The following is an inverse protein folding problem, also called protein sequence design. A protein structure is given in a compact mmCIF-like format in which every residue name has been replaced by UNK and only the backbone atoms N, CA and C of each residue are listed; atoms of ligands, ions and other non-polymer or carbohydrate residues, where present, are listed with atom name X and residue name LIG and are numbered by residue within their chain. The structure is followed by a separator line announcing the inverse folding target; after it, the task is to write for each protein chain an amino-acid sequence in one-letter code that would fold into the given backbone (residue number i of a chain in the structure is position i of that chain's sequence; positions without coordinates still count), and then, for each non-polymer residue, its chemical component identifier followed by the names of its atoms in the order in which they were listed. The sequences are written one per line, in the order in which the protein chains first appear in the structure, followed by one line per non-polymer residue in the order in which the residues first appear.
data_IF_529233931182
#
_entry.id   IF_529233931182
#
_cell.length_a   1.000
_cell.length_b   1.000
_cell.length_c   1.000
_cell.angle_alpha   90.00
_cell.angle_beta   90.00
_cell.angle_gamma   90.00
#
_symmetry.space_group_name_H-M   'P 1'
#
loop_
_entity.id
_entity.type
_entity.pdbx_description
1 polymer ?
#
# COMPACT_ATOMS: atom_id res chain seq x y z
N UNK A 1 -9.21 14.89 -21.24
CA UNK A 1 -8.35 15.24 -19.96
C UNK A 1 -8.78 15.76 -18.78
N UNK A 2 -9.97 15.47 -18.49
CA UNK A 2 -10.35 15.18 -17.75
C UNK A 2 -10.95 13.80 -16.77
N UNK A 3 -10.96 13.27 -18.14
CA UNK A 3 -11.02 11.77 -17.87
C UNK A 3 -9.53 11.01 -17.48
N UNK A 4 -8.06 11.36 -18.25
CA UNK A 4 -6.84 11.45 -17.38
C UNK A 4 -6.67 11.62 -15.79
N UNK A 5 -7.04 12.67 -15.91
CA UNK A 5 -7.33 13.35 -14.63
C UNK A 5 -7.95 12.31 -13.69
N UNK A 6 -9.08 11.47 -13.80
CA UNK A 6 -10.00 11.25 -13.15
C UNK A 6 -9.44 9.85 -12.87
N UNK A 7 -9.02 9.00 -14.15
CA UNK A 7 -8.07 8.02 -13.83
C UNK A 7 -7.03 7.76 -12.85
N UNK A 8 -5.61 9.28 -13.09
CA UNK A 8 -5.42 9.25 -12.32
C UNK A 8 -4.80 9.26 -10.96
N UNK A 9 -6.54 10.36 -10.58
CA UNK A 9 -6.69 10.34 -9.38
C UNK A 9 -7.01 8.44 -8.86
N UNK A 10 -7.90 8.10 -9.56
CA UNK A 10 -8.17 6.40 -8.85
C UNK A 10 -7.20 5.72 -8.62
N UNK A 11 -5.83 5.81 -9.72
CA UNK A 11 -4.31 5.45 -9.50
C UNK A 11 -4.13 5.71 -8.41
N UNK A 12 -3.85 7.18 -7.97
CA UNK A 12 -3.17 7.27 -6.95
C UNK A 12 -3.67 6.79 -6.18
N UNK A 13 -5.15 7.06 -5.43
CA UNK A 13 -5.55 6.67 -4.48
C UNK A 13 -5.48 5.24 -4.26
N UNK A 14 -5.47 4.36 -5.08
CA UNK A 14 -5.27 2.62 -4.97
C UNK A 14 -3.19 2.17 -4.56
N UNK A 15 -3.25 3.41 -5.57
CA UNK A 15 -1.27 3.45 -4.93
C UNK A 15 -0.95 3.61 -3.41
N UNK A 16 -1.74 4.92 -3.12
CA UNK A 16 -1.55 4.86 -2.16
C UNK A 16 -1.94 4.22 -0.49
N UNK A 17 -3.25 3.53 -0.63
CA UNK A 17 -3.53 2.04 -0.15
C UNK A 17 -2.46 1.45 -0.09
N UNK A 18 -2.28 0.71 -1.01
CA UNK A 18 -1.19 -0.47 -1.04
C UNK A 18 0.00 0.37 -0.62
N UNK A 19 0.42 1.40 -0.61
CA UNK A 19 1.83 1.74 -0.07
C UNK A 19 1.87 2.07 1.61
N UNK A 20 0.49 2.42 1.68
CA UNK A 20 -0.06 3.03 3.11
C UNK A 20 0.90 2.44 4.17
N UNK A 21 0.23 1.38 4.46
CA UNK A 21 0.99 0.06 5.52
C UNK A 21 2.82 0.24 5.52
N UNK A 22 3.40 0.27 4.09
CA UNK A 22 4.52 0.83 3.88
C UNK A 22 5.24 2.19 4.77
N UNK A 23 4.47 2.97 4.27
CA UNK A 23 4.60 4.40 5.08
C UNK A 23 4.56 4.03 6.56
N UNK A 24 3.73 4.04 7.04
CA UNK A 24 3.60 3.70 8.91
C UNK A 24 4.77 2.36 9.02
N UNK A 25 4.93 1.55 8.53
CA UNK A 25 6.51 0.55 8.90
C UNK A 25 7.66 1.11 9.02
N UNK A 26 7.85 2.49 7.72
CA UNK A 26 8.86 2.85 7.16
C UNK A 26 9.36 4.15 8.30
N UNK A 27 7.59 4.88 8.19
CA UNK A 27 8.15 5.86 9.09
C UNK A 27 8.09 6.00 10.18
N UNK A 28 7.00 5.08 11.09
CA UNK A 28 6.66 5.54 12.61
C UNK A 28 7.53 4.14 13.18
N UNK A 29 7.92 2.94 12.67
CA UNK A 29 8.35 1.88 13.37
C UNK A 29 10.22 1.81 12.89
N UNK A 30 10.33 2.24 11.92
CA UNK A 30 11.29 2.40 11.43
C UNK A 30 12.02 1.14 10.78
N UNK A 31 11.40 0.59 10.34
CA UNK A 31 11.38 -0.98 9.82
C UNK A 31 11.27 -0.98 7.83
N UNK A 32 12.71 -0.75 7.23
CA UNK A 32 12.18 -1.56 6.07
C UNK A 32 11.64 -2.66 5.65
N UNK A 33 10.64 -2.40 5.25
CA UNK A 33 9.53 -3.86 4.99
C UNK A 33 9.95 -3.78 3.42
N UNK A 34 10.31 -4.24 2.79
CA UNK A 34 10.00 -4.60 1.21
C UNK A 34 9.16 -5.78 0.40
N UNK A 35 8.89 -6.44 1.75
CA UNK A 35 7.84 -7.89 1.69
C UNK A 35 6.44 -6.97 2.02
N UNK A 36 6.05 -5.93 1.75
CA UNK A 36 5.47 -5.40 1.68
C UNK A 36 3.74 -5.69 0.28
N UNK A 37 4.49 -5.54 -0.38
CA UNK A 37 4.43 -6.05 -2.27
C UNK A 37 3.89 -7.56 -1.78
N UNK A 38 4.29 -8.34 -0.72
CA UNK A 38 3.84 -9.77 -0.65
C UNK A 38 2.29 -9.92 0.16
N UNK A 39 2.10 -8.75 0.83
CA UNK A 39 0.95 -8.70 1.57
C UNK A 39 -0.20 -8.38 0.66
N UNK A 40 0.56 -7.19 -0.51
CA UNK A 40 -0.56 -6.80 -1.44
C UNK A 40 -0.75 -8.21 -2.51
N UNK A 41 -0.30 -8.78 -2.78
CA UNK A 41 -0.08 -10.28 -3.92
C UNK A 41 -1.04 -10.92 -3.08
N UNK A 42 -0.80 -11.76 -1.67
CA UNK A 42 -1.79 -12.07 -1.02
C UNK A 42 -3.00 -11.63 -0.54
N UNK A 43 -3.18 -10.75 -0.77
CA UNK A 43 -4.56 -9.62 -0.71
C UNK A 43 -5.40 -10.21 -1.85
N UNK A 44 -4.73 -9.81 -2.90
CA UNK A 44 -5.37 -10.11 -4.38
C UNK A 44 -5.62 -11.78 -4.72
N UNK A 45 -4.64 -12.31 -4.16
CA UNK A 45 -5.07 -13.67 -4.38
C UNK A 45 -5.96 -14.20 -3.81
N UNK A 46 -6.03 -13.86 -2.29
CA UNK A 46 -7.42 -14.26 -1.96
C UNK A 46 -8.71 -14.20 -2.63
N UNK A 47 -8.61 -12.62 -2.80
CA UNK A 47 -9.83 -12.15 -3.61
C UNK A 47 -10.03 -13.20 -4.66
N UNK A 48 -8.82 -13.33 -5.72
CA UNK A 48 -9.02 -14.16 -6.97
C UNK A 48 -9.36 -15.52 -6.69
N UNK A 49 -9.39 -16.37 -5.74
CA UNK A 49 -9.79 -17.41 -5.12
C UNK A 49 -11.37 -17.20 -4.83
N UNK A 50 -11.55 -16.61 -3.76
CA UNK A 50 -13.08 -16.29 -3.65
C UNK A 50 -13.97 -15.62 -4.64
N UNK A 51 -13.59 -14.80 -5.14
CA UNK A 51 -14.56 -14.33 -6.12
C UNK A 51 -15.08 -15.26 -7.54
N UNK A 52 -13.72 -16.08 -7.84
CA UNK A 52 -13.47 -16.69 -9.52
C UNK A 52 -14.12 -18.23 -9.01
N UNK A 53 -13.68 -18.52 -8.05
CA UNK A 53 -13.43 -19.92 -7.73
C UNK A 53 -14.94 -20.64 -6.50
N UNK A 54 -14.82 -19.72 -5.67
CA UNK A 54 -15.66 -19.90 -4.54
C UNK A 54 -16.88 -18.97 -5.23
N UNK A 55 -16.83 -17.83 -5.80
CA UNK A 55 -18.40 -17.64 -6.20
C UNK A 55 -18.52 -16.09 -5.21
N UNK A 56 -18.01 -16.19 -4.06
CA UNK A 56 -18.53 -15.05 -2.82
C UNK A 56 -18.22 -13.99 -3.77
N UNK A 57 -19.15 -12.67 -2.75
CA UNK A 57 -19.37 -11.44 -3.71
C UNK A 57 -17.97 -10.89 -3.56
N UNK A 58 -17.79 -9.98 -4.11
CA UNK A 58 -16.36 -8.90 -4.31
C UNK A 58 -16.31 -8.35 -3.13
N UNK A 59 -17.50 -7.32 -2.69
CA UNK A 59 -17.16 -6.11 -1.46
C UNK A 59 -16.76 -7.74 -0.68
N UNK A 60 -17.50 -8.37 -0.24
CA UNK A 60 -17.18 -9.20 0.91
C UNK A 60 -15.74 -10.07 0.91
N UNK A 61 -15.51 -10.81 -0.38
CA UNK A 61 -13.50 -11.16 -0.46
C UNK A 61 -12.51 -10.10 -0.37
N UNK A 62 -12.93 -8.73 -0.52
CA UNK A 62 -12.10 -7.31 0.13
C UNK A 62 -12.11 -7.39 1.33
N UNK A 63 -13.07 -7.58 1.67
CA UNK A 63 -12.92 -7.78 3.70
C UNK A 63 -12.27 -8.64 4.20
N UNK A 64 -13.16 -9.85 3.48
CA UNK A 64 -12.18 -11.08 3.97
C UNK A 64 -10.47 -10.97 3.60
N UNK A 65 -10.17 -10.82 2.48
CA UNK A 65 -8.70 -9.95 2.11
C UNK A 65 -8.32 -9.48 3.12
N UNK A 66 -8.56 -8.44 3.39
CA UNK A 66 -7.84 -7.17 4.81
C UNK A 66 -7.76 -8.17 5.73
N UNK A 67 -8.59 -8.96 6.32
CA UNK A 67 -8.13 -9.69 7.53
C UNK A 67 -7.64 -10.87 7.44
N UNK A 68 -7.52 -11.65 6.27
CA UNK A 68 -6.52 -12.88 5.82
C UNK A 68 -4.96 -12.15 6.00
N UNK A 69 -4.62 -11.00 4.93
CA UNK A 69 -3.40 -10.42 5.25
C UNK A 69 -3.31 -9.96 6.54
N UNK A 70 -3.86 -9.36 7.34
CA UNK A 70 -3.66 -8.57 8.65
C UNK A 70 -3.53 -9.87 9.63
N UNK A 71 -3.76 -10.94 9.83
CA UNK A 71 -3.49 -12.22 10.37
C UNK A 71 -2.12 -13.12 10.31
N UNK A 72 -2.50 -12.89 8.74
CA UNK A 72 -0.76 -13.16 8.51
C UNK A 72 0.58 -12.53 8.69
N UNK A 73 -0.13 -11.24 9.04
CA UNK A 73 1.35 -9.73 8.96
C UNK A 73 1.39 -9.92 10.68
N UNK A 74 0.32 -10.43 11.30
CA UNK A 74 0.25 -10.24 13.00
C UNK A 74 0.87 -11.55 13.58
N UNK A 75 0.96 -12.55 12.31
CA UNK A 75 1.33 -13.80 12.38
C UNK A 75 3.18 -13.72 12.53
N UNK A 76 3.15 -13.43 11.34
CA UNK A 76 4.66 -13.15 10.95
C UNK A 76 5.69 -12.11 11.82
N UNK A 77 4.90 -10.93 12.12
CA UNK A 77 5.17 -9.76 13.25
C UNK A 77 6.25 -10.88 14.44
N UNK A 78 5.13 -11.47 14.98
CA UNK A 78 5.22 -12.29 16.38
C UNK A 78 5.90 -13.26 15.91
N UNK A 79 6.52 -13.74 15.25
CA UNK A 79 6.89 -14.85 14.90
C UNK A 79 8.36 -14.82 14.39
N UNK A 80 8.61 -14.23 13.10
CA UNK A 80 9.84 -13.29 12.63
C UNK A 80 10.09 -11.81 12.72
N UNK A 81 9.39 -10.99 12.38
CA UNK A 81 9.80 -9.92 12.52
C UNK A 81 10.03 -8.95 13.68
N UNK A 82 9.46 -9.87 14.68
CA UNK A 82 9.94 -9.52 16.27
C UNK A 82 11.74 -9.40 16.51
N UNK A 83 12.38 -10.55 16.04
CA UNK A 83 13.43 -10.73 15.90
C UNK A 83 14.39 -9.60 14.96
N UNK A 84 14.14 -8.78 14.28
CA UNK A 84 14.43 -7.95 13.20
C UNK A 84 14.53 -7.13 13.29
N UNK A 85 13.55 -5.98 14.20
CA UNK A 85 13.28 -5.06 14.52
C UNK A 85 14.97 -4.06 14.85
N UNK A 86 15.90 -4.76 16.21
CA UNK A 86 16.89 -4.52 16.52
C UNK A 86 17.75 -4.92 15.79
N UNK A 87 17.66 -5.10 14.25
CA UNK A 87 18.83 -5.23 13.27
C UNK A 87 19.23 -4.26 12.09
N UNK A 88 20.23 -3.79 11.69
CA UNK A 88 20.81 -2.71 10.99
C UNK A 88 19.65 -3.23 9.60
N UNK A 89 19.48 -1.67 8.95
CA UNK A 89 18.38 -2.09 7.80
C UNK A 89 19.19 -2.76 7.05
N UNK A 90 19.84 -2.92 6.78
CA UNK A 90 20.75 -4.16 5.53
C UNK A 90 19.91 -5.48 5.77
N UNK A 91 20.37 -5.82 7.09
CA UNK A 91 19.88 -7.21 7.42
C UNK A 91 18.42 -7.32 7.68
N UNK A 92 17.91 -5.93 7.83
CA UNK A 92 16.27 -6.01 7.73
C UNK A 92 15.94 -6.18 5.84
N UNK A 93 16.76 -4.92 4.97
CA UNK A 93 16.43 -5.17 3.67
C UNK A 93 16.62 -6.83 2.88
N UNK A 94 17.50 -7.65 3.74
CA UNK A 94 17.99 -9.11 3.33
C UNK A 94 16.76 -10.03 4.10
N UNK A 95 16.31 -9.98 4.74
CA UNK A 95 15.56 -10.55 5.43
C UNK A 95 14.25 -10.21 4.74
N UNK A 96 13.61 -9.10 4.13
CA UNK A 96 12.67 -8.99 3.84
C UNK A 96 12.32 -9.55 2.02
N UNK A 97 13.13 -9.30 1.61
CA UNK A 97 13.71 -9.77 0.19
C UNK A 97 13.33 -11.31 -0.21
N UNK A 98 13.86 -12.16 1.33
CA UNK A 98 14.21 -13.59 1.25
C UNK A 98 12.17 -13.61 1.58
N UNK A 99 11.62 -13.33 2.30
CA UNK A 99 10.75 -13.36 2.03
C UNK A 99 9.96 -13.17 1.21
N UNK A 100 9.79 -12.07 0.21
CA UNK A 100 9.60 -11.46 -0.84
C UNK A 100 9.57 -13.17 -1.92
N UNK A 101 11.02 -13.05 -2.05
CA UNK A 101 10.99 -14.57 -2.67
C UNK A 101 10.27 -16.11 -2.27
N UNK A 102 10.15 -16.27 -1.36
CA UNK A 102 9.44 -17.29 -0.82
C UNK A 102 7.62 -16.96 -0.85
N UNK A 103 7.29 -15.98 -0.84
CA UNK A 103 5.83 -15.51 -1.01
C UNK A 103 5.71 -15.42 -2.87
N UNK A 104 6.73 -15.50 -3.66
CA UNK A 104 6.65 -15.41 -4.82
C UNK A 104 6.68 -17.06 -5.12
N UNK A 105 7.73 -17.29 -4.87
CA UNK A 105 7.74 -18.83 -5.30
C UNK A 105 6.64 -19.62 -4.61
N UNK A 106 5.94 -19.78 -3.50
CA UNK A 106 4.98 -20.13 -2.78
C UNK A 106 3.54 -20.06 -4.16
N UNK A 107 3.63 -18.62 -4.11
CA UNK A 107 2.07 -18.56 -5.43
C UNK A 107 2.40 -19.08 -6.75
N UNK A 108 3.53 -18.83 -7.37
CA UNK A 108 3.81 -19.71 -8.17
C UNK A 108 3.49 -20.94 -8.27
N UNK A 109 3.86 -21.83 -7.30
CA UNK A 109 3.53 -23.32 -7.10
C UNK A 109 2.05 -23.29 -6.99
N UNK A 110 1.37 -22.60 -6.17
CA UNK A 110 0.06 -22.72 -6.20
C UNK A 110 -1.22 -22.28 -6.64
N UNK A 111 -0.54 -21.06 -7.34
CA UNK A 111 -1.63 -20.63 -8.51
C UNK A 111 -1.05 -20.62 -9.71
N UNK A 112 -0.06 -20.93 -10.17
CA UNK A 112 1.06 -20.86 -11.46
C UNK A 112 1.54 -19.56 -11.65
N UNK A 113 2.26 -19.46 -13.01
CA UNK A 113 2.90 -17.98 -13.32
C UNK A 113 1.82 -17.34 -14.22
N UNK A 114 0.71 -17.56 -14.66
CA UNK A 114 0.08 -16.87 -15.36
C UNK A 114 -0.98 -16.06 -14.51
N UNK A 115 -1.20 -14.05 -15.38
CA UNK A 115 -1.35 -13.33 -15.06
C UNK A 115 -3.00 -13.51 -14.50
N UNK A 116 -3.43 -13.72 -13.28
CA UNK A 116 -5.27 -13.62 -12.94
C UNK A 116 -5.42 -12.15 -13.17
N UNK A 117 -6.46 -11.69 -12.91
CA UNK A 117 -7.84 -10.83 -12.56
C UNK A 117 -8.55 -11.43 -12.00
N UNK A 118 -9.66 -10.28 -11.10
CA UNK A 118 -10.67 -10.78 -10.51
C UNK A 118 -11.86 -10.09 -11.50
N UNK A 119 -12.29 -11.26 -11.62
CA UNK A 119 -14.05 -10.84 -12.30
C UNK A 119 -14.93 -10.35 -10.98
N UNK A 120 -15.37 -8.47 -11.63
CA UNK A 120 -15.64 -7.61 -10.49
C UNK A 120 -17.26 -7.77 -11.15
N UNK A 121 -18.25 -7.72 -10.05
CA UNK A 121 -19.81 -7.55 -10.33
C UNK A 121 -20.47 -7.13 -11.68
N UNK A 122 -21.14 -7.39 -12.02
CA UNK A 122 -21.76 -6.64 -13.26
C UNK A 122 -22.49 -4.83 -13.32
N UNK A 123 -22.83 -4.83 -12.30
CA UNK A 123 -23.31 -3.62 -11.06
C UNK A 123 -21.40 -2.44 -11.32
N UNK A 124 -20.37 -3.53 -11.22
CA UNK A 124 -19.09 -2.07 -11.33
C UNK A 124 -19.25 -2.23 -12.70
N UNK A 125 -19.18 -2.80 -13.43
CA UNK A 125 -18.70 -3.03 -14.95
C UNK A 125 -19.25 -1.67 -15.70
N UNK A 126 -18.41 -1.09 -16.69
CA UNK A 126 -19.24 0.13 -17.89
C UNK A 126 -18.79 1.12 -17.23
N UNK A 127 -19.69 2.67 -17.59
CA UNK A 127 -19.05 3.88 -17.35
C UNK A 127 -20.55 4.47 -17.35
N UNK A 128 -20.02 5.39 -16.55
CA UNK A 128 -21.43 6.53 -16.20
C UNK A 128 -21.03 7.72 -16.67
N UNK A 129 -21.73 8.40 -17.37
CA UNK A 129 -21.80 9.79 -17.36
C UNK A 129 -21.85 10.62 -16.78
N UNK A 130 -20.83 11.28 -15.67
CA UNK A 130 -20.82 12.47 -15.22
C UNK A 130 -20.31 13.88 -16.06
N UNK A 131 -21.34 15.10 -15.89
CA UNK A 131 -21.32 15.99 -16.41
C UNK A 131 -20.16 16.30 -17.69
N UNK A 132 -20.69 15.05 -19.06
CA UNK A 132 -20.54 14.89 -20.28
C UNK A 132 -19.32 13.94 -20.05
N UNK A 133 -18.49 13.45 -19.13
CA UNK A 133 -17.26 12.78 -19.35
C UNK A 133 -17.78 11.64 -18.48
N UNK A 134 -17.16 10.36 -19.96
CA UNK A 134 -17.27 8.73 -19.27
C UNK A 134 -16.40 8.57 -18.05
N UNK A 135 -16.52 8.12 -16.85
CA UNK A 135 -16.42 7.61 -15.81
C UNK A 135 -16.14 5.85 -15.54
N UNK A 136 -15.56 5.42 -15.14
CA UNK A 136 -15.44 3.78 -15.07
C UNK A 136 -15.99 3.87 -13.39
N UNK A 137 -17.02 3.13 -13.70
CA UNK A 137 -17.68 2.69 -12.30
C UNK A 137 -16.99 2.07 -11.14
N UNK A 138 -15.62 1.14 -11.50
CA UNK A 138 -15.44 0.55 -10.36
C UNK A 138 -14.37 1.78 -10.19
N UNK A 139 -13.48 2.53 -10.96
CA UNK A 139 -12.60 3.49 -10.15
C UNK A 139 -12.80 4.39 -9.58
N UNK A 140 -14.66 5.40 -9.87
CA UNK A 140 -15.27 5.61 -9.39
C UNK A 140 -15.31 4.96 -7.42
N UNK A 141 -15.26 3.82 -7.41
CA UNK A 141 -15.76 2.58 -6.19
C UNK A 141 -13.87 2.97 -5.35
N UNK A 142 -13.37 2.36 -6.20
CA UNK A 142 -12.14 2.82 -5.75
C UNK A 142 -11.48 4.27 -5.20
N UNK A 143 -12.18 5.14 -5.86
CA UNK A 143 -11.65 6.72 -4.83
C UNK A 143 -12.96 6.75 -3.78
N UNK A 144 -13.91 6.15 -3.79
CA UNK A 144 -14.75 6.32 -2.61
C UNK A 144 -14.10 5.69 -1.25
N UNK A 145 -13.74 3.99 -1.94
CA UNK A 145 -13.24 3.21 -0.51
C UNK A 145 -11.70 3.66 -0.12
N UNK A 146 -11.10 3.78 -0.99
CA UNK A 146 -9.08 4.49 -0.85
C UNK A 146 -9.58 5.76 -0.12
N UNK A 147 -11.00 6.56 -0.29
CA UNK A 147 -11.09 7.57 0.31
C UNK A 147 -11.17 7.54 1.86
N UNK A 148 -12.13 7.01 1.85
CA UNK A 148 -12.71 6.52 3.46
C UNK A 148 -11.79 5.65 3.89
N UNK A 149 -10.55 4.82 3.53
CA UNK A 149 -9.89 4.25 4.40
C UNK A 149 -8.75 4.89 4.56
N UNK A 150 -8.24 6.44 4.10
CA UNK A 150 -7.10 7.42 3.84
C UNK A 150 -7.98 8.06 5.30
N UNK A 151 -9.23 8.27 4.97
CA UNK A 151 -9.73 9.06 6.35
C UNK A 151 -9.74 8.67 7.32
N UNK A 152 -9.88 7.39 7.52
CA UNK A 152 -10.22 6.46 8.96
C UNK A 152 -9.26 6.24 9.45
N UNK A 153 -8.10 6.29 8.56
CA UNK A 153 -6.44 5.88 8.93
C UNK A 153 -5.95 7.37 9.67
N UNK A 154 -6.38 8.51 8.74
CA UNK A 154 -5.89 10.10 9.36
C UNK A 154 -6.82 9.85 10.87
N UNK A 155 -7.60 9.37 10.83
CA UNK A 155 -8.47 9.72 12.13
C UNK A 155 -8.21 8.75 13.28
N UNK A 156 -7.68 7.43 13.29
CA UNK A 156 -7.41 7.09 13.86
C UNK A 156 -5.72 6.95 14.37
N UNK A 157 -5.36 7.59 13.42
CA UNK A 157 -3.78 8.12 13.79
C UNK A 157 -3.61 9.46 14.82
N UNK A 158 -4.49 10.12 13.94
CA UNK A 158 -4.58 11.81 15.07
C UNK A 158 -5.63 12.05 15.89
N UNK A 159 -6.74 11.19 16.04
CA UNK A 159 -7.72 11.07 17.13
C UNK A 159 -7.98 10.33 18.38
N UNK A 160 -7.47 8.86 18.09
CA UNK A 160 -7.38 7.79 19.14
C UNK A 160 -6.43 7.77 20.03
N UNK A 161 -6.63 7.25 20.53
CA UNK A 161 -5.59 6.58 22.02
C UNK A 161 -4.56 6.07 21.71
N UNK A 162 -4.69 5.13 20.22
CA UNK A 162 -3.79 4.20 19.91
C UNK A 162 -3.06 4.86 19.04
N UNK A 163 -3.28 5.75 18.33
CA UNK A 163 -2.33 7.05 17.33
C UNK A 163 -1.27 7.43 18.59
N UNK A 164 -2.03 7.87 19.42
CA UNK A 164 -0.98 8.47 20.63
C UNK A 164 -0.07 7.61 21.03
N UNK A 165 -0.32 6.57 21.61
CA UNK A 165 0.32 5.41 22.03
C UNK A 165 1.45 4.76 21.02
N UNK A 166 0.98 4.71 19.46
CA UNK A 166 2.11 4.49 18.78
C UNK A 166 3.08 5.37 18.72
N UNK A 167 2.68 7.12 18.24
CA UNK A 167 3.58 8.06 18.35
C UNK A 167 4.55 8.06 19.55
N UNK A 168 4.27 7.75 21.01
CA UNK A 168 5.01 7.69 21.87
C UNK A 168 6.09 6.16 21.97
N UNK A 169 5.61 5.28 21.22
CA UNK A 169 6.29 3.85 21.56
C UNK A 169 7.67 4.35 20.22
N UNK A 170 7.47 4.93 18.78
CA UNK A 170 8.20 5.63 18.16
C UNK A 170 9.12 6.33 18.99
N UNK A 171 8.84 7.63 19.25
CA UNK A 171 9.57 8.61 20.03
C UNK A 171 10.64 7.90 20.91
N UNK A 172 10.13 7.34 21.82
CA UNK A 172 10.91 6.72 23.08
C UNK A 172 10.32 5.34 23.27
N UNK A 173 10.45 4.25 23.06
CA UNK A 173 10.08 2.75 23.59
C UNK A 173 10.40 2.79 24.71
N UNK A 174 11.87 2.80 25.82
CA UNK A 174 11.84 2.90 26.91
C UNK A 174 11.18 3.81 27.56
N UNK A 175 11.12 5.37 27.56
CA UNK A 175 10.02 5.76 27.80
C UNK A 175 8.65 5.75 28.07
N UNK A 176 8.17 4.97 26.69
CA UNK A 176 6.40 4.49 26.56
C UNK A 176 6.89 2.91 27.12
N UNK A 177 7.70 2.38 27.43
CA UNK A 177 7.39 0.80 28.36
C UNK A 177 7.29 1.69 29.91
N UNK A 178 8.16 2.49 30.08
CA UNK A 178 8.09 2.82 30.98
C UNK A 178 6.82 3.61 31.96
N UNK A 179 5.40 4.30 30.93
CA UNK A 179 4.64 4.90 30.99
C UNK A 179 3.60 3.63 31.03
N UNK A 180 3.98 2.20 31.29
CA UNK A 180 3.21 1.28 30.91
C UNK A 180 2.56 1.06 29.35
N UNK A 181 2.95 1.52 28.54
CA UNK A 181 2.39 1.69 26.93
C UNK A 181 3.43 -0.23 26.31
N UNK A 182 2.50 -0.90 26.02
CA UNK A 182 3.16 -2.52 25.77
C UNK A 182 3.23 -2.18 24.33
N UNK A 183 4.70 -1.59 23.70
CA UNK A 183 4.78 -1.32 22.77
C UNK A 183 4.91 -2.11 21.43
N UNK A 184 5.42 -3.69 22.20
CA UNK A 184 5.54 -5.33 21.22
C UNK A 184 3.54 -4.94 20.82
N UNK A 185 3.04 -4.98 21.56
CA UNK A 185 1.22 -4.85 21.15
C UNK A 185 0.92 -3.81 20.44
N UNK A 186 1.44 -2.68 20.19
CA UNK A 186 1.30 -1.47 19.33
C UNK A 186 1.98 -2.02 18.09
N UNK A 187 2.99 -2.35 18.31
CA UNK A 187 3.86 -2.77 17.17
C UNK A 187 3.22 -3.65 15.95
N UNK A 188 2.61 -4.75 16.85
CA UNK A 188 2.19 -5.57 16.33
C UNK A 188 0.35 -5.87 15.75
N UNK A 189 -0.20 -4.65 16.42
CA UNK A 189 -1.60 -4.08 16.03
C UNK A 189 -1.08 -3.18 14.77
N UNK A 190 0.00 -2.38 14.18
CA UNK A 190 0.42 -1.72 13.41
C UNK A 190 0.89 -2.11 12.48
N UNK A 191 1.34 -3.18 12.15
CA UNK A 191 2.03 -4.21 11.70
C UNK A 191 1.08 -4.95 10.82
N UNK A 192 -0.10 -5.80 11.83
CA UNK A 192 -1.50 -6.24 11.20
C UNK A 192 -1.94 -5.08 10.54
N UNK A 193 -2.37 -4.27 10.51
CA UNK A 193 -3.34 -3.27 10.12
C UNK A 193 -2.68 -2.80 8.82
N UNK A 194 -1.03 -2.56 8.54
CA UNK A 194 -0.65 -2.07 7.84
C UNK A 194 -0.27 -3.31 6.82
N UNK A 195 -0.25 -4.98 6.99
CA UNK A 195 -0.32 -5.99 6.14
C UNK A 195 -1.49 -5.54 5.10
N UNK A 196 -2.81 -5.92 6.22
CA UNK A 196 -4.36 -5.80 5.69
C UNK A 196 -4.65 -4.96 4.70
N UNK A 197 -4.43 -3.53 5.40
CA UNK A 197 -4.53 -2.54 3.97
C UNK A 197 -3.32 -2.99 2.76
N UNK A 198 -2.73 -3.36 3.00
CA UNK A 198 -1.35 -4.01 1.73
C UNK A 198 -2.31 -4.97 0.84
N UNK A 199 -3.36 -6.11 1.54
CA UNK A 199 -4.19 -6.79 1.32
C UNK A 199 -4.95 -6.38 0.49
N UNK A 200 -5.71 -5.39 1.31
CA UNK A 200 -6.89 -4.51 0.63
C UNK A 200 -6.60 -3.70 -0.65
N UNK A 201 -5.59 -3.49 -0.33
CA UNK A 201 -5.10 -2.43 -2.09
C UNK A 201 -4.23 -3.56 -2.90
N UNK A 202 -4.53 -4.80 -2.59
CA UNK A 202 -4.08 -5.91 -3.96
C UNK A 202 -5.64 -6.18 -4.23
N UNK A 203 -6.47 -6.41 -3.18
CA UNK A 203 -7.81 -7.10 -3.64
C UNK A 203 -8.78 -6.17 -4.54
N UNK A 204 -8.62 -4.32 -4.27
CA UNK A 204 -8.95 -3.64 -5.34
C UNK A 204 -8.33 -3.53 -6.42
N UNK A 205 -6.71 -3.80 -6.30
CA UNK A 205 -5.80 -3.57 -7.45
C UNK A 205 -6.03 -4.51 -8.23
N UNK A 206 -6.11 -5.92 -8.18
CA UNK A 206 -6.38 -7.11 -8.78
C UNK A 206 -6.97 -6.99 -10.21
N UNK A 207 -7.93 -6.36 -10.70
CA UNK A 207 -8.51 -6.23 -11.70
C UNK A 207 -7.60 -5.29 -12.57
N UNK A 208 -7.06 -3.71 -12.59
CA UNK A 208 -6.68 -2.72 -12.79
C UNK A 208 -5.19 -3.72 -13.17
N UNK A 209 -4.21 -3.80 -11.78
CA UNK A 209 -3.13 -4.13 -12.38
C UNK A 209 -2.86 -5.53 -12.50
N UNK A 210 -3.69 -6.52 -12.85
CA UNK A 210 -3.40 -7.77 -12.63
C UNK A 210 -2.31 -8.61 -11.84
N UNK A 211 -2.79 -10.02 -11.15
CA UNK A 211 -1.95 -10.49 -10.37
C UNK A 211 -0.91 -11.42 -10.97
N UNK A 212 0.34 -11.18 -11.07
CA UNK A 212 1.22 -12.35 -11.24
C UNK A 212 2.27 -12.58 -9.95
N UNK A 213 2.95 -13.90 -9.63
CA UNK A 213 4.34 -14.48 -8.95
C UNK A 213 5.00 -13.10 -8.29
N UNK A 214 5.16 -12.51 -9.74
CA UNK A 214 6.36 -11.27 -9.74
C UNK A 214 5.70 -9.82 -9.38
N UNK A 215 4.25 -9.93 -8.84
CA UNK A 215 3.94 -8.72 -8.36
C UNK A 215 4.50 -7.96 -7.13
N UNK A 216 4.90 -8.47 -6.23
CA UNK A 216 5.84 -7.62 -5.25
C UNK A 216 7.12 -7.17 -5.59
N UNK A 217 7.51 -7.88 -6.54
CA UNK A 217 8.56 -6.98 -7.25
C UNK A 217 8.64 -5.98 -8.06
N UNK A 218 7.67 -6.08 -8.40
CA UNK A 218 7.09 -4.85 -9.83
C UNK A 218 6.86 -4.02 -9.16
N UNK A 219 6.01 -4.21 -8.00
CA UNK A 219 5.18 -3.30 -7.76
C UNK A 219 6.05 -2.35 -6.49
N UNK A 220 6.86 -2.77 -5.61
CA UNK A 220 7.79 -2.64 -4.40
C UNK A 220 8.30 -1.13 -4.87
N UNK A 221 8.77 -0.99 -5.70
CA UNK A 221 9.58 0.22 -6.74
C UNK A 221 8.17 1.35 -6.32
N UNK A 222 7.39 1.38 -6.63
CA UNK A 222 6.22 1.87 -6.95
C UNK A 222 5.84 2.55 -5.67
N UNK A 223 5.85 1.71 -4.50
CA UNK A 223 5.28 1.76 -2.98
C UNK A 223 6.74 2.78 -2.23
N UNK A 224 7.88 2.17 -2.61
CA UNK A 224 9.07 2.76 -2.38
C UNK A 224 8.93 4.47 -2.45
N UNK A 225 8.77 4.79 -3.74
CA UNK A 225 8.79 5.82 -4.47
C UNK A 225 7.13 6.91 -3.83
N UNK A 226 6.12 6.33 -3.68
CA UNK A 226 5.21 6.81 -3.33
C UNK A 226 5.67 7.06 -1.75
N UNK A 227 6.27 6.52 -0.56
CA UNK A 227 6.61 7.05 0.66
C UNK A 227 7.76 7.80 0.45
N UNK A 228 8.91 7.63 -0.55
CA UNK A 228 10.30 8.64 -0.82
C UNK A 228 9.69 9.97 -1.26
N UNK A 229 9.20 9.95 -2.07
CA UNK A 229 8.30 11.25 -2.50
C UNK A 229 7.53 11.90 -1.58
N UNK A 230 6.63 10.98 -0.85
CA UNK A 230 5.32 12.26 0.38
C UNK A 230 6.67 12.45 1.44
N UNK A 231 7.58 11.82 1.87
CA UNK A 231 8.28 11.74 2.71
C UNK A 231 7.92 10.63 4.17
N UNK A 232 8.48 10.22 5.09
CA UNK A 232 8.24 9.54 6.37
C UNK A 232 7.43 9.93 7.26
N UNK A 233 7.50 11.28 7.53
CA UNK A 233 7.25 12.27 8.66
C UNK A 233 5.23 12.53 9.25
N UNK A 234 4.78 12.05 7.73
CA UNK A 234 3.63 12.11 8.34
C UNK A 234 2.60 10.98 7.14
N UNK A 235 1.15 10.58 7.11
CA UNK A 235 0.68 9.84 6.23
C UNK A 235 -0.23 10.88 5.35
N UNK A 236 -0.11 12.09 5.64
CA UNK A 236 -0.76 13.05 4.21
C UNK A 236 0.55 13.09 3.24
N UNK A 237 1.62 13.25 3.81
CA UNK A 237 3.00 13.67 2.30
C UNK A 237 2.95 12.55 1.57
N UNK A 238 2.67 10.70 1.40
CA UNK A 238 2.34 9.76 1.14
C UNK A 238 1.56 9.48 0.33
N UNK A 239 0.29 10.22 0.90
CA UNK A 239 -1.24 10.45 0.01
C UNK A 239 -1.07 11.63 -0.92
N UNK A 240 -0.61 13.06 -0.74
CA UNK A 240 -0.52 13.69 -1.97
C UNK A 240 0.39 13.36 -3.03
N UNK A 241 1.42 13.12 -2.46
CA UNK A 241 2.48 11.93 -3.14
C UNK A 241 2.14 10.97 -4.22
N UNK A 242 1.49 10.05 -3.86
CA UNK A 242 0.70 9.24 -4.65
C UNK A 242 -0.72 9.61 -5.33
N UNK A 243 -1.65 10.72 -5.29
CA UNK A 243 -2.03 11.61 -6.16
C UNK A 243 -1.06 11.83 -7.76
N UNK A 244 0.02 12.41 -6.72
CA UNK A 244 0.47 13.49 -7.91
C UNK A 244 1.39 12.25 -8.97
N UNK A 245 1.73 11.60 -8.60
CA UNK A 245 2.25 10.05 -8.84
C UNK A 245 1.37 9.31 -10.11
N UNK A 246 0.44 9.42 -9.94
CA UNK A 246 -1.11 8.51 -10.31
C UNK A 246 -1.22 9.24 -11.39
N UNK A 247 -1.53 10.61 -11.17
CA UNK A 247 -1.71 11.71 -12.09
C UNK A 247 -0.74 11.45 -13.44
N UNK A 248 0.73 11.82 -12.89
CA UNK A 248 1.53 11.41 -13.55
C UNK A 248 1.99 9.94 -14.67
N UNK A 249 1.58 9.10 -13.58
CA UNK A 249 1.80 7.84 -14.59
C UNK A 249 0.66 7.86 -15.31
N UNK A 250 -0.56 8.38 -15.17
CA UNK A 250 -1.55 7.91 -16.14
C UNK A 250 -1.26 9.06 -17.54
N UNK A 251 -0.86 9.99 -17.08
CA UNK A 251 -1.07 11.24 -18.81
C UNK A 251 0.23 11.01 -19.20
N UNK A 252 1.28 10.26 -18.37
CA UNK A 252 2.80 10.27 -18.88
C UNK A 252 2.16 8.80 -20.30
N UNK A 253 1.34 7.64 -19.43
CA UNK A 253 1.09 6.14 -20.41
C UNK A 253 -0.42 7.26 -21.46
N UNK A 254 -0.95 7.60 -21.40
CA UNK A 254 -1.81 8.22 -22.37
C UNK A 254 -1.03 9.22 -23.04
N UNK A 255 -0.49 10.76 -23.42
CA UNK A 255 -0.01 11.55 -23.92
C UNK A 255 1.37 10.92 -24.43
N UNK A 256 2.20 9.75 -23.73
CA UNK A 256 3.34 9.45 -24.60
C UNK A 256 3.85 7.99 -23.74
N UNK A 257 3.10 7.19 -24.51
CA UNK A 257 3.12 5.68 -24.42
C UNK A 257 4.36 5.29 -24.34
N UNK A 258 4.74 5.63 -25.62
CA UNK A 258 6.44 4.81 -25.33
C UNK A 258 7.33 5.60 -24.14
N UNK A 259 7.11 6.67 -23.64
CA UNK A 259 8.01 7.20 -22.46
C UNK A 259 7.33 7.38 -21.22
N UNK A 260 5.87 6.41 -21.14
CA UNK A 260 4.86 6.67 -19.92
C UNK A 260 5.30 5.71 -18.60
N UNK A 261 6.27 4.81 -19.32
CA UNK A 261 6.66 3.68 -17.86
C UNK A 261 7.76 4.65 -17.32
N UNK A 262 8.68 6.08 -17.70
CA UNK A 262 9.79 6.59 -16.86
C UNK A 262 9.10 7.58 -16.51
N UNK A 263 7.78 8.24 -16.75
CA UNK A 263 7.21 9.32 -15.89
C UNK A 263 7.20 9.22 -14.28
N UNK A 264 6.84 7.71 -13.94
CA UNK A 264 6.91 7.96 -12.26
C UNK A 264 8.56 8.35 -11.87
N UNK A 265 9.13 7.56 -12.49
CA UNK A 265 10.93 7.75 -12.31
C UNK A 265 11.27 8.77 -12.53
N UNK A 266 10.97 9.78 -13.23
CA UNK A 266 11.33 11.26 -13.73
C UNK A 266 10.81 12.49 -12.21
N UNK A 267 9.92 11.59 -12.03
CA UNK A 267 9.34 12.73 -11.11
C UNK A 267 9.64 12.35 -9.78
N UNK A 268 9.95 11.41 -9.60
CA UNK A 268 10.50 10.51 -8.08
C UNK A 268 11.89 11.43 -7.83
N UNK A 269 12.82 11.49 -9.14
CA UNK A 269 14.09 11.74 -9.25
C UNK A 269 14.28 13.41 -9.22
N UNK A 270 13.38 13.93 -9.70
CA UNK A 270 13.48 15.48 -9.79
C UNK A 270 12.94 16.19 -8.39
N UNK A 271 11.84 15.29 -7.62
CA UNK A 271 11.58 15.78 -6.42
C UNK A 271 12.41 15.02 -5.00
N UNK A 272 13.53 14.51 -5.39
CA UNK A 272 14.26 13.90 -4.37
C UNK A 272 15.36 15.10 -4.92
N UNK A 273 16.02 15.14 -5.89
CA UNK A 273 17.25 16.25 -6.28
C UNK A 273 16.56 17.62 -5.40
N UNK A 274 15.48 17.59 -5.67
CA UNK A 274 14.61 19.38 -4.92
C UNK A 274 14.51 19.21 -4.07
N UNK A 275 13.68 18.07 -2.86
CA UNK A 275 13.70 17.91 -1.72
C UNK A 275 13.95 16.56 -1.28
N UNK A 276 15.54 16.36 -0.87
CA UNK A 276 15.89 14.80 -0.62
C UNK A 276 14.87 14.22 0.69
N UNK A 277 14.32 14.69 1.88
CA UNK A 277 13.48 14.61 2.78
C UNK A 277 12.05 14.32 2.37
N UNK A 278 11.91 14.63 0.63
CA UNK A 278 10.46 14.06 0.64
C UNK A 278 9.50 15.72 0.79
N UNK A 279 8.54 15.70 -0.22
CA UNK A 279 7.67 17.20 -0.47
C UNK A 279 7.22 17.64 0.92
N UNK A 280 6.53 16.47 1.80
CA UNK A 280 5.69 17.28 2.87
C UNK A 280 6.21 16.82 4.29
N UNK A 281 7.70 16.80 3.93
CA UNK A 281 8.51 16.31 5.40
C UNK A 281 8.48 17.60 6.21
N UNK A 282 8.14 17.58 7.45
CA UNK A 282 8.85 18.81 7.87
C UNK A 282 10.36 19.09 8.61
N UNK A 283 10.95 20.21 8.44
CA UNK A 283 12.27 20.30 7.99
C UNK A 283 12.39 20.24 9.43
N UNK A 284 13.63 19.04 9.66
CA UNK A 284 14.24 18.84 10.86
C UNK A 284 15.07 20.74 11.85
N UNK A 285 14.91 21.04 12.38
CA UNK A 285 15.02 21.80 13.13
C UNK A 285 17.01 21.06 13.09
N UNK A 286 18.10 21.53 12.51
CA UNK A 286 19.60 21.29 13.24
C UNK A 286 19.96 21.72 14.13
#
# INVERSE_FOLDING_TARGET
MLTVLFDGIAYGMLLFVLACGLSVTLGLMNLVNLAHGAFAMTGGYVTVVLVNRMGVPFLASVVIAFFATAALGALLERTLYVHVYAKSHLEQVLFTIGLVFMAVAAVDYIMGSSQQFVKIPQALQGQINVLGIGVGKYRLLIILVCGLITLALQLALMKTRFGSRLRAAVDDQRVARGLGINVNVVFAVTFAVGSGLAGLGGALGAEILGLDPIFPLKYMIYFLIVVTVGGTSSITGPFLASILLGIGDVAGKYYAPKLGGFVIYTIMIVVLIWRPQGLFSRPTAR
#
